data_IF_822651555000
#
_entry.id   IF_822651555000
#
_cell.length_a   1.000
_cell.length_b   1.000
_cell.length_c   1.000
_cell.angle_alpha   90.00
_cell.angle_beta   90.00
_cell.angle_gamma   90.00
#
_symmetry.space_group_name_H-M   'P 1'
#
loop_
_entity.id
_entity.type
_entity.pdbx_description
1 polymer ?
#
# COMPACT_ATOMS: atom_id res chain seq x y z
N UNK A 1 2.94 71.24 5.32
CA UNK A 1 3.62 70.90 4.36
C UNK A 1 5.22 70.61 5.14
N UNK A 2 5.27 69.46 6.08
CA UNK A 2 7.04 69.14 6.74
C UNK A 2 6.80 68.45 8.03
N UNK A 3 5.90 67.45 7.86
CA UNK A 3 5.92 66.46 9.01
C UNK A 3 5.66 64.87 8.77
N UNK A 4 5.14 64.70 7.71
CA UNK A 4 4.28 63.56 7.54
C UNK A 4 5.40 62.23 6.35
N UNK A 5 6.52 62.73 6.34
CA UNK A 5 7.70 62.55 5.67
C UNK A 5 8.82 61.42 6.48
N UNK A 6 9.13 61.71 7.55
CA UNK A 6 9.98 61.40 8.29
C UNK A 6 9.69 60.26 9.09
N UNK A 7 8.26 60.24 9.67
CA UNK A 7 7.90 58.65 10.12
C UNK A 7 7.95 57.67 9.42
N UNK A 8 8.08 57.56 7.88
CA UNK A 8 8.16 56.73 6.59
C UNK A 8 9.23 56.14 7.01
N UNK A 9 10.44 57.28 7.02
CA UNK A 9 11.73 56.50 7.09
C UNK A 9 12.02 55.64 8.07
N UNK A 10 12.18 56.13 9.34
CA UNK A 10 12.61 55.12 10.58
C UNK A 10 11.96 53.88 10.35
N UNK A 11 10.77 53.66 9.67
CA UNK A 11 10.36 52.43 9.78
C UNK A 11 10.64 51.34 8.86
N UNK A 12 11.98 51.67 7.73
CA UNK A 12 12.67 50.78 6.99
C UNK A 12 13.80 50.13 7.42
N UNK A 13 14.58 50.82 8.21
CA UNK A 13 15.97 50.40 8.72
C UNK A 13 15.46 49.34 9.79
N UNK A 14 14.67 48.93 10.30
CA UNK A 14 14.48 47.80 11.48
C UNK A 14 14.28 46.61 10.74
N UNK A 15 14.70 45.98 9.37
CA UNK A 15 14.14 45.16 8.72
C UNK A 15 15.36 44.18 8.79
N UNK A 16 16.78 44.40 9.52
CA UNK A 16 17.58 43.74 9.40
C UNK A 16 18.72 42.69 10.59
N UNK A 17 17.67 42.70 11.86
CA UNK A 17 17.73 42.15 13.08
C UNK A 17 16.65 40.71 13.16
N UNK A 18 16.28 39.95 11.97
CA UNK A 18 15.34 39.30 12.24
C UNK A 18 15.92 37.88 13.15
N UNK A 19 16.18 37.74 14.79
CA UNK A 19 17.18 37.00 15.20
C UNK A 19 17.16 35.66 14.26
N UNK A 20 18.38 34.87 13.90
CA UNK A 20 18.42 33.16 13.89
C UNK A 20 18.47 32.85 15.01
N UNK A 21 16.92 32.40 15.10
CA UNK A 21 16.79 31.43 16.17
C UNK A 21 17.61 30.31 15.58
N UNK A 22 18.21 29.61 16.47
CA UNK A 22 18.89 28.26 16.70
C UNK A 22 17.78 27.36 16.32
N UNK A 23 18.03 26.69 15.28
CA UNK A 23 17.21 25.50 14.71
C UNK A 23 16.71 24.69 16.05
N UNK A 24 15.43 24.50 16.44
CA UNK A 24 14.64 23.91 17.69
C UNK A 24 15.34 22.34 17.37
N UNK A 25 16.04 21.37 18.52
CA UNK A 25 16.55 20.58 18.35
C UNK A 25 15.04 19.71 18.06
N UNK A 26 15.56 19.12 16.75
CA UNK A 26 14.45 18.13 16.32
C UNK A 26 14.48 17.27 16.98
N UNK A 27 13.39 16.84 17.43
CA UNK A 27 12.86 15.59 18.39
C UNK A 27 14.03 14.28 17.36
N UNK A 28 14.91 14.01 18.44
CA UNK A 28 15.89 12.42 17.69
C UNK A 28 15.06 11.39 17.14
N UNK A 29 13.91 11.16 17.37
CA UNK A 29 12.58 10.20 17.16
C UNK A 29 12.45 10.18 15.91
N UNK A 30 12.31 11.20 15.43
CA UNK A 30 11.57 11.61 13.88
C UNK A 30 12.54 11.29 12.69
N UNK A 31 13.74 10.77 12.87
CA UNK A 31 14.80 11.15 11.78
C UNK A 31 15.46 9.56 11.29
N UNK A 32 15.03 8.73 11.83
CA UNK A 32 15.48 7.35 11.43
C UNK A 32 14.78 6.91 10.37
N UNK A 33 14.86 6.42 9.26
CA UNK A 33 14.10 5.58 8.34
C UNK A 33 13.56 4.78 8.75
N UNK A 34 14.62 3.69 9.86
CA UNK A 34 13.85 2.51 10.34
C UNK A 34 12.68 3.08 11.08
N UNK A 35 12.53 4.61 12.31
CA UNK A 35 11.85 4.56 13.15
C UNK A 35 10.23 4.77 12.11
N UNK A 36 10.51 5.22 11.11
CA UNK A 36 9.49 5.64 10.40
C UNK A 36 8.56 4.60 9.71
N UNK A 37 9.12 3.42 9.39
CA UNK A 37 8.98 2.21 8.76
C UNK A 37 8.66 1.58 10.29
N UNK A 38 8.92 1.06 11.46
CA UNK A 38 8.43 1.03 12.53
C UNK A 38 7.16 1.66 12.92
N UNK A 39 6.94 3.02 12.77
CA UNK A 39 5.71 3.61 12.91
C UNK A 39 4.36 3.51 11.41
N UNK A 40 4.90 3.61 10.66
CA UNK A 40 4.00 2.88 9.36
C UNK A 40 3.69 1.12 9.53
N UNK A 41 4.45 0.86 9.95
CA UNK A 41 4.31 -0.90 10.61
C UNK A 41 3.15 -0.71 11.79
N UNK A 42 3.14 0.45 12.55
CA UNK A 42 2.14 -0.18 14.03
C UNK A 42 0.64 0.70 13.38
N UNK A 43 1.30 1.66 12.65
CA UNK A 43 0.13 2.08 12.20
C UNK A 43 -0.82 2.14 10.76
N UNK A 44 0.09 1.53 10.07
CA UNK A 44 -0.91 0.33 9.23
C UNK A 44 -2.17 -0.35 9.67
N UNK A 45 -3.40 -0.48 9.29
CA UNK A 45 -3.89 -1.39 9.42
C UNK A 45 -3.33 -3.17 9.74
N UNK A 46 -2.32 -3.17 8.84
CA UNK A 46 -1.19 -4.36 9.04
C UNK A 46 -0.86 -4.79 10.27
N UNK A 47 -0.49 -5.80 10.53
CA UNK A 47 0.10 -5.91 11.62
C UNK A 47 1.90 -5.81 11.46
N UNK A 48 2.73 -6.16 12.67
CA UNK A 48 4.00 -5.65 12.19
C UNK A 48 4.78 -6.72 11.86
N UNK A 49 5.74 -6.71 10.71
CA UNK A 49 5.99 -8.00 10.50
C UNK A 49 7.39 -8.15 11.16
N UNK A 50 7.56 -9.71 11.06
CA UNK A 50 9.04 -10.36 11.83
C UNK A 50 10.09 -9.66 11.01
N UNK A 51 11.19 -8.92 11.97
CA UNK A 51 12.50 -9.19 10.90
C UNK A 51 13.36 -9.95 11.60
N UNK A 52 13.38 -10.91 10.52
CA UNK A 52 14.32 -12.05 9.82
C UNK A 52 15.28 -11.99 9.91
N UNK A 53 16.42 -12.47 10.61
CA UNK A 53 17.77 -12.59 10.05
C UNK A 53 18.50 -14.10 9.50
N UNK A 54 19.72 -14.09 8.66
CA UNK A 54 20.23 -15.50 8.72
C UNK A 54 19.28 -16.17 7.60
N UNK A 55 19.26 -17.43 7.45
CA UNK A 55 19.01 -18.30 5.96
C UNK A 55 17.77 -18.26 5.75
N UNK A 56 17.05 -17.81 7.00
CA UNK A 56 15.33 -17.79 6.69
C UNK A 56 14.75 -16.33 6.22
N UNK A 57 15.81 -15.32 6.58
CA UNK A 57 15.59 -13.58 5.91
C UNK A 57 15.68 -14.16 4.04
N UNK A 58 16.63 -14.99 4.04
CA UNK A 58 17.12 -15.50 2.10
C UNK A 58 15.82 -16.24 1.70
N UNK A 59 15.28 -17.24 2.33
CA UNK A 59 14.23 -18.03 2.02
C UNK A 59 13.07 -16.96 1.83
N UNK A 60 13.09 -16.37 3.07
CA UNK A 60 11.07 -15.10 2.64
C UNK A 60 12.08 -14.13 1.39
N UNK A 61 13.07 -13.45 1.18
CA UNK A 61 13.51 -13.18 -0.14
C UNK A 61 13.23 -13.77 -0.90
N UNK A 62 14.37 -14.68 -1.59
CA UNK A 62 13.81 -15.71 -2.86
C UNK A 62 12.61 -15.78 -2.83
N UNK A 63 11.05 -16.25 -2.26
CA UNK A 63 9.77 -16.88 -2.52
C UNK A 63 9.18 -15.24 -2.56
N UNK A 64 9.55 -14.14 -2.37
CA UNK A 64 9.37 -12.82 -2.19
C UNK A 64 9.59 -12.44 -3.77
N UNK A 65 10.92 -12.32 -3.90
CA UNK A 65 10.74 -11.98 -5.46
C UNK A 65 10.69 -13.02 -6.09
N UNK A 66 9.88 -14.25 -6.12
CA UNK A 66 9.41 -14.68 -7.04
C UNK A 66 8.27 -14.58 -7.28
N UNK A 67 7.93 -14.55 -6.17
CA UNK A 67 6.26 -13.74 -6.12
C UNK A 67 6.23 -12.57 -7.03
N UNK A 68 7.26 -11.67 -7.17
CA UNK A 68 6.86 -10.12 -7.91
C UNK A 68 7.58 -10.30 -9.76
N UNK A 69 8.22 -11.27 -9.63
CA UNK A 69 8.78 -12.06 -10.78
C UNK A 69 7.91 -12.69 -11.67
N UNK A 70 6.75 -13.79 -10.65
CA UNK A 70 5.89 -14.71 -10.84
C UNK A 70 4.58 -13.98 -11.40
N UNK A 71 4.35 -12.34 -10.80
CA UNK A 71 3.29 -11.61 -11.19
C UNK A 71 3.93 -10.78 -12.46
N UNK A 72 4.68 -10.26 -12.75
CA UNK A 72 5.40 -9.43 -13.79
C UNK A 72 5.48 -10.31 -14.89
N UNK A 73 5.92 -11.78 -14.89
CA UNK A 73 6.00 -12.77 -15.74
C UNK A 73 4.38 -12.93 -16.07
N UNK A 74 3.58 -13.25 -15.49
CA UNK A 74 2.20 -13.08 -15.37
C UNK A 74 1.19 -12.27 -16.88
N UNK A 75 1.59 -11.23 -16.66
CA UNK A 75 1.27 -10.15 -17.52
C UNK A 75 1.90 -10.85 -18.99
N UNK A 76 2.54 -11.25 -19.81
CA UNK A 76 3.01 -11.56 -20.89
C UNK A 76 2.55 -13.09 -21.24
N UNK A 77 2.43 -13.83 -20.41
CA UNK A 77 2.34 -15.13 -20.47
C UNK A 77 0.77 -15.43 -20.20
N UNK A 78 0.38 -16.70 -21.28
CA UNK A 78 -1.21 -16.80 -21.22
C UNK A 78 -1.12 -18.07 -19.88
N UNK A 79 -1.79 -17.80 -19.19
CA UNK A 79 -1.75 -18.59 -17.77
C UNK A 79 -2.87 -18.66 -17.27
N UNK A 80 -3.79 -20.24 -17.45
CA UNK A 80 -5.27 -20.34 -16.86
C UNK A 80 -5.13 -19.52 -15.65
N UNK A 81 -6.33 -18.88 -15.27
CA UNK A 81 -6.76 -17.75 -14.69
C UNK A 81 -6.78 -18.52 -13.15
N UNK A 82 -7.66 -19.74 -12.84
CA UNK A 82 -7.54 -20.53 -11.54
C UNK A 82 -5.87 -21.01 -11.31
N UNK A 83 -5.40 -21.60 -12.41
CA UNK A 83 -3.89 -21.91 -11.85
C UNK A 83 -3.12 -20.90 -11.50
N UNK A 84 -3.25 -20.00 -12.07
CA UNK A 84 -2.40 -18.17 -11.59
C UNK A 84 -3.02 -18.32 -10.50
N UNK A 85 -4.24 -17.90 -10.25
CA UNK A 85 -4.71 -17.40 -8.44
C UNK A 85 -4.94 -18.17 -7.58
N UNK A 86 -4.76 -19.18 -7.93
CA UNK A 86 -4.37 -20.88 -6.59
C UNK A 86 -2.50 -20.45 -6.27
N UNK A 87 -1.79 -20.17 -7.04
CA UNK A 87 -0.44 -20.15 -7.08
C UNK A 87 -0.10 -18.88 -6.38
N UNK A 88 -1.04 -17.64 -6.66
CA UNK A 88 -0.62 -16.61 -6.25
C UNK A 88 -1.17 -16.39 -4.54
N UNK A 89 -2.65 -16.88 -4.58
CA UNK A 89 -2.50 -17.15 -3.19
C UNK A 89 -1.75 -17.71 -2.73
N UNK A 90 -1.40 -18.98 -3.06
CA UNK A 90 -0.49 -20.15 -2.26
C UNK A 90 0.46 -19.55 -1.83
N UNK A 91 1.19 -18.89 -2.82
CA UNK A 91 2.46 -17.96 -2.33
C UNK A 91 2.21 -17.07 -1.25
N UNK A 92 1.16 -16.17 -1.35
CA UNK A 92 1.23 -15.03 -0.58
C UNK A 92 0.58 -15.87 0.51
N UNK A 93 -0.14 -17.00 1.20
CA UNK A 93 -0.23 -17.33 1.96
C UNK A 93 1.07 -17.78 3.04
N UNK A 94 2.09 -18.69 2.01
CA UNK A 94 3.32 -18.94 2.45
C UNK A 94 4.54 -17.95 3.17
N UNK A 95 4.43 -16.87 2.33
CA UNK A 95 4.85 -15.32 2.91
C UNK A 95 4.46 -14.88 4.35
N UNK A 96 3.09 -14.85 4.49
CA UNK A 96 2.55 -14.65 5.30
C UNK A 96 2.44 -14.87 6.34
N UNK A 97 2.37 -16.47 6.50
CA UNK A 97 2.85 -17.30 7.82
C UNK A 97 4.66 -17.39 8.26
N UNK A 98 5.17 -16.85 7.39
CA UNK A 98 6.56 -16.98 7.66
C UNK A 98 6.58 -15.19 8.02
N UNK A 99 5.83 -14.18 7.79
CA UNK A 99 6.83 -12.68 8.43
C UNK A 99 5.38 -12.38 8.95
N UNK A 100 4.04 -12.73 9.52
CA UNK A 100 3.38 -12.82 10.22
C UNK A 100 2.98 -13.40 11.11
N UNK A 101 3.54 -13.34 12.77
CA UNK A 101 3.67 -14.11 13.86
C UNK A 101 1.98 -14.29 14.53
N UNK A 102 1.84 -15.23 14.81
CA UNK A 102 0.51 -15.88 15.60
C UNK A 102 -0.06 -14.84 16.82
N UNK A 103 1.38 -14.39 17.83
CA UNK A 103 1.05 -13.36 18.55
C UNK A 103 1.56 -12.57 18.41
N UNK A 104 1.25 -11.16 18.69
CA UNK A 104 1.60 -9.65 18.21
C UNK A 104 2.21 -9.55 19.65
N UNK A 105 3.93 -9.35 19.24
CA UNK A 105 4.83 -8.81 20.74
C UNK A 105 5.35 -9.99 21.09
N UNK A 106 5.31 -11.36 20.29
CA UNK A 106 5.88 -12.64 21.35
C UNK A 106 7.54 -12.35 21.09
N UNK A 107 8.44 -11.68 21.73
CA UNK A 107 9.74 -11.87 21.58
C UNK A 107 10.21 -13.06 21.77
N UNK A 108 9.76 -14.08 21.64
CA UNK A 108 9.61 -15.56 22.43
C UNK A 108 10.64 -16.62 21.47
N UNK A 109 12.09 -16.62 22.70
CA UNK A 109 13.07 -17.67 21.72
C UNK A 109 12.86 -18.94 22.25
N UNK A 110 12.74 -19.48 20.97
CA UNK A 110 12.29 -21.44 21.29
C UNK A 110 13.07 -22.20 21.79
N UNK A 111 13.02 -23.60 21.83
CA UNK A 111 13.71 -24.47 22.57
C UNK A 111 15.00 -24.98 21.16
N UNK A 112 14.79 -24.80 19.72
CA UNK A 112 15.92 -25.38 19.06
C UNK A 112 17.50 -24.70 19.13
N UNK A 113 17.32 -23.68 20.44
CA UNK A 113 18.67 -22.27 20.28
C UNK A 113 19.91 -22.62 19.67
N UNK A 114 20.38 -23.98 19.81
CA UNK A 114 21.32 -24.73 20.12
C UNK A 114 22.26 -24.91 18.35
N UNK A 115 21.18 -24.84 17.24
CA UNK A 115 21.89 -25.45 15.84
C UNK A 115 21.45 -24.11 14.96
N UNK A 116 21.05 -23.28 14.75
CA UNK A 116 20.93 -22.28 13.73
C UNK A 116 20.44 -21.01 14.10
N UNK A 117 21.50 -19.89 14.67
CA UNK A 117 21.00 -18.91 15.11
C UNK A 117 20.35 -17.67 14.37
N UNK A 118 19.62 -17.29 14.91
CA UNK A 118 18.42 -16.35 14.33
C UNK A 118 16.75 -16.32 14.72
N UNK A 119 15.96 -15.07 14.47
CA UNK A 119 14.71 -15.11 15.06
C UNK A 119 13.39 -16.18 14.34
N UNK A 120 12.98 -16.57 15.33
CA UNK A 120 12.03 -17.87 15.32
C UNK A 120 10.85 -17.86 14.37
N UNK A 121 10.77 -18.28 13.13
CA UNK A 121 9.58 -18.57 12.26
C UNK A 121 8.83 -19.85 13.87
N UNK A 122 7.84 -19.94 14.08
CA UNK A 122 7.20 -20.88 15.39
C UNK A 122 6.79 -22.42 14.46
N UNK A 123 7.15 -23.13 15.04
CA UNK A 123 6.44 -24.74 14.75
C UNK A 123 4.76 -24.92 14.23
N UNK A 124 4.28 -23.82 14.72
CA UNK A 124 3.13 -23.73 14.53
C UNK A 124 2.90 -22.84 12.81
N UNK A 125 3.75 -22.35 12.60
CA UNK A 125 3.85 -21.37 11.55
C UNK A 125 4.30 -21.91 10.84
N UNK A 126 5.42 -23.24 10.88
CA UNK A 126 5.43 -23.66 9.96
C UNK A 126 4.75 -25.01 9.31
N UNK A 127 3.83 -25.60 10.23
CA UNK A 127 3.05 -26.02 9.93
C UNK A 127 2.09 -25.51 9.42
N UNK A 128 1.17 -24.07 9.24
CA UNK A 128 0.78 -23.23 8.52
C UNK A 128 1.28 -23.02 7.25
N UNK A 129 2.59 -23.10 7.29
CA UNK A 129 3.48 -22.94 5.89
C UNK A 129 2.70 -24.43 4.51
N UNK A 130 3.39 -25.45 5.52
CA UNK A 130 3.73 -26.74 5.18
C UNK A 130 1.64 -27.06 4.64
N UNK A 131 0.72 -26.91 5.38
CA UNK A 131 -0.79 -26.85 4.90
C UNK A 131 -0.82 -25.89 3.48
N UNK A 132 -0.28 -24.75 3.73
CA UNK A 132 -0.57 -23.40 2.87
C UNK A 132 -0.38 -24.14 1.04
N UNK A 133 1.14 -24.85 1.16
CA UNK A 133 1.71 -25.42 0.01
C UNK A 133 1.13 -26.58 -0.01
N UNK A 134 0.47 -27.42 0.83
CA UNK A 134 -0.20 -28.36 0.26
C UNK A 134 -1.48 -28.11 -0.44
N UNK A 135 -2.30 -27.32 0.42
CA UNK A 135 -3.42 -26.67 -0.26
C UNK A 135 -3.48 -26.40 -1.58
N UNK A 136 -2.28 -25.33 -2.19
CA UNK A 136 -1.74 -24.37 -3.28
C UNK A 136 -1.50 -25.91 -4.65
N UNK A 137 -1.01 -26.88 -4.22
CA UNK A 137 -0.07 -27.61 -4.78
C UNK A 137 -0.95 -28.42 -5.41
N UNK A 138 -2.28 -29.40 -4.61
CA UNK A 138 -3.35 -29.94 -4.95
C UNK A 138 -4.16 -30.07 -6.39
N UNK A 139 -4.73 -28.64 -6.67
CA UNK A 139 -5.45 -28.57 -7.75
C UNK A 139 -4.43 -27.88 -8.64
N UNK A 140 -3.55 -27.43 -8.72
CA UNK A 140 -2.62 -27.39 -9.86
C UNK A 140 -1.72 -28.59 -10.15
N UNK A 141 -1.93 -29.49 -9.19
CA UNK A 141 -1.34 -30.94 -9.99
C UNK A 141 -2.61 -31.62 -10.74
N UNK A 142 -3.93 -31.32 -10.12
CA UNK A 142 -4.96 -32.46 -10.36
C UNK A 142 -5.42 -31.35 -11.59
N UNK A 143 -5.44 -30.25 -12.02
CA UNK A 143 -5.78 -28.99 -12.64
C UNK A 143 -7.52 -29.85 -13.83
N UNK A 144 -6.67 -30.69 -14.80
CA UNK A 144 -7.84 -30.76 -15.41
C UNK A 144 -8.89 -31.52 -14.74
N UNK A 145 -9.01 -32.26 -13.70
CA UNK A 145 -10.33 -32.70 -13.07
C UNK A 145 -10.53 -32.06 -11.92
N UNK A 146 -9.83 -31.42 -11.28
CA UNK A 146 -10.29 -30.46 -10.08
C UNK A 146 -11.64 -29.20 -10.58
N UNK A 147 -11.66 -28.72 -11.70
CA UNK A 147 -12.13 -27.56 -12.18
C UNK A 147 -13.70 -28.15 -12.73
N UNK A 148 -13.92 -29.60 -12.89
CA UNK A 148 -15.08 -29.88 -13.37
C UNK A 148 -16.19 -30.92 -11.77
N UNK A 149 -14.72 -30.61 -10.49
CA UNK A 149 -15.27 -31.70 -9.84
C UNK A 149 -16.51 -30.32 -8.74
N UNK A 150 -16.33 -29.03 -9.48
CA UNK A 150 -17.11 -27.84 -8.37
C UNK A 150 -18.40 -28.27 -7.67
N UNK A 151 -18.87 -29.40 -8.59
CA UNK A 151 -20.72 -29.62 -8.37
C UNK A 151 -20.58 -30.74 -7.04
N UNK A 152 -19.52 -31.27 -7.44
CA UNK A 152 -19.37 -32.45 -5.84
C UNK A 152 -18.22 -33.17 -5.89
N UNK A 153 -17.51 -32.41 -4.96
CA UNK A 153 -16.09 -32.52 -4.56
C UNK A 153 -16.11 -33.70 -3.66
N UNK A 154 -14.94 -34.57 -4.04
CA UNK A 154 -13.71 -35.56 -3.56
C UNK A 154 -13.45 -35.35 -1.92
N UNK A 155 -13.97 -36.42 -1.19
CA UNK A 155 -13.72 -35.88 -0.05
C UNK A 155 -12.42 -35.54 0.47
N UNK A 156 -11.03 -35.51 -0.35
CA UNK A 156 -10.20 -34.91 -0.30
C UNK A 156 -10.03 -33.39 -0.67
N UNK A 157 -10.69 -32.91 -1.83
CA UNK A 157 -11.05 -32.05 -2.04
C UNK A 157 -11.78 -30.33 -0.96
N UNK A 158 -12.93 -31.82 -0.48
CA UNK A 158 -13.39 -30.94 0.90
C UNK A 158 -12.46 -30.84 2.05
N UNK A 159 -11.34 -31.66 2.54
CA UNK A 159 -10.40 -31.39 3.79
C UNK A 159 -9.71 -30.47 3.28
N UNK A 160 -9.10 -30.21 1.70
CA UNK A 160 -8.00 -29.32 1.42
C UNK A 160 -8.59 -28.03 1.50
N UNK A 161 -9.79 -27.97 0.63
CA UNK A 161 -10.61 -26.36 1.00
C UNK A 161 -11.11 -26.06 1.76
N UNK A 162 -11.42 -27.43 2.89
CA UNK A 162 -11.74 -26.59 4.65
C UNK A 162 -10.43 -25.93 4.83
N UNK A 163 -9.04 -26.65 4.73
CA UNK A 163 -8.01 -26.37 5.53
C UNK A 163 -8.00 -24.84 4.59
N UNK A 164 -8.23 -24.81 3.16
CA UNK A 164 -7.90 -23.46 2.66
C UNK A 164 -8.14 -22.32 3.36
N UNK A 165 -9.73 -22.67 3.58
CA UNK A 165 -10.30 -21.46 4.35
C UNK A 165 -10.05 -21.14 5.66
N UNK A 166 -9.84 -22.24 6.75
CA UNK A 166 -8.98 -21.86 8.08
C UNK A 166 -7.86 -20.94 7.67
N UNK A 167 -7.24 -21.21 6.76
CA UNK A 167 -5.33 -20.51 6.47
C UNK A 167 -6.22 -19.25 5.62
N UNK A 168 -6.73 -18.80 5.30
CA UNK A 168 -6.91 -17.29 4.62
C UNK A 168 -7.72 -16.78 5.58
N UNK A 169 -8.84 -17.18 6.71
CA UNK A 169 -8.97 -16.64 7.65
C UNK A 169 -7.90 -16.09 8.81
N UNK A 170 -6.92 -16.88 9.06
CA UNK A 170 -6.03 -16.95 10.08
C UNK A 170 -5.02 -16.26 9.29
N UNK A 171 -4.45 -16.12 8.14
CA UNK A 171 -3.80 -14.89 7.50
C UNK A 171 -4.23 -13.62 7.14
N UNK A 172 -5.69 -13.40 7.29
CA UNK A 172 -6.36 -12.08 7.27
C UNK A 172 -6.52 -11.64 8.80
N UNK A 173 -6.55 -12.93 9.65
CA UNK A 173 -6.32 -12.41 11.29
C UNK A 173 -5.26 -12.08 11.65
N UNK A 174 -4.57 -12.39 10.57
CA UNK A 174 -2.92 -12.11 10.82
C UNK A 174 -2.33 -10.63 10.29
N UNK A 175 -2.84 -10.15 9.33
CA UNK A 175 -1.91 -9.36 8.80
C UNK A 175 -3.21 -8.15 9.16
N UNK A 176 -4.59 -8.15 9.17
CA UNK A 176 -5.21 -6.96 9.00
C UNK A 176 -6.22 -6.86 10.79
N UNK A 177 -6.20 -7.74 11.41
CA UNK A 177 -6.96 -8.32 12.32
C UNK A 177 -8.36 -8.97 12.52
N UNK A 178 -8.99 -8.85 13.63
CA UNK A 178 -10.55 -9.84 13.73
C UNK A 178 -11.64 -9.25 12.95
N UNK A 179 -11.86 -8.37 12.56
CA UNK A 179 -13.03 -7.87 11.83
C UNK A 179 -13.35 -8.10 10.66
N UNK A 180 -12.34 -8.26 9.78
CA UNK A 180 -12.64 -9.01 8.88
C UNK A 180 -13.16 -11.13 7.91
N UNK A 181 -12.00 -10.96 9.25
CA UNK A 181 -12.30 -12.66 9.31
C UNK A 181 -13.63 -13.14 9.96
N UNK A 182 -14.12 -12.01 11.34
CA UNK A 182 -15.28 -12.30 11.56
C UNK A 182 -16.74 -12.36 10.74
N UNK A 183 -16.36 -11.22 9.66
CA UNK A 183 -17.96 -10.39 8.78
C UNK A 183 -17.53 -12.16 8.26
N UNK A 184 -16.35 -12.43 7.51
CA UNK A 184 -16.42 -13.52 6.09
C UNK A 184 -16.94 -14.94 7.60
N UNK A 185 -16.27 -15.46 8.95
CA UNK A 185 -17.14 -16.33 9.77
C UNK A 185 -19.11 -16.41 9.80
N UNK A 186 -19.11 -15.03 10.22
CA UNK A 186 -20.76 -14.70 9.74
C UNK A 186 -21.61 -14.99 8.42
N UNK A 187 -20.59 -14.69 7.36
CA UNK A 187 -21.33 -15.26 6.27
C UNK A 187 -21.14 -16.73 6.02
N UNK A 188 -20.21 -17.48 6.07
CA UNK A 188 -20.19 -18.79 6.13
C UNK A 188 -21.04 -19.39 7.14
N UNK A 189 -21.21 -19.10 8.50
CA UNK A 189 -22.12 -19.19 9.43
C UNK A 189 -23.86 -19.32 8.73
N UNK A 190 -23.93 -17.88 7.76
CA UNK A 190 -25.19 -17.50 6.48
C UNK A 190 -25.36 -18.74 6.06
N UNK A 191 -24.34 -19.51 5.14
CA UNK A 191 -23.98 -19.60 4.24
C UNK A 191 -24.71 -21.54 4.54
N UNK A 192 -24.01 -22.15 6.14
CA UNK A 192 -24.86 -23.17 6.51
C UNK A 192 -26.34 -23.05 7.53
N UNK A 193 -26.50 -21.89 7.75
CA UNK A 193 -27.78 -21.70 8.62
C UNK A 193 -28.70 -20.81 7.96
N UNK A 194 -28.54 -20.67 6.64
CA UNK A 194 -30.28 -20.17 5.54
C UNK A 194 -31.33 -20.38 6.34
N UNK A 195 -31.61 -21.25 6.66
CA UNK A 195 -32.57 -21.83 7.33
C UNK A 195 -32.96 -21.28 8.51
N UNK A 196 -32.64 -20.21 9.32
CA UNK A 196 -32.94 -19.64 10.29
C UNK A 196 -33.55 -18.29 10.11
N UNK A 197 -33.11 -17.67 8.97
CA UNK A 197 -33.51 -16.44 8.21
C UNK A 197 -34.98 -16.27 7.48
N UNK A 198 -35.74 -16.04 8.11
CA UNK A 198 -37.21 -15.40 7.65
C UNK A 198 -37.34 -14.83 5.84
N UNK A 199 -38.18 -15.18 5.48
CA UNK A 199 -38.48 -14.25 4.24
C UNK A 199 -37.35 -14.87 2.94
N UNK A 200 -37.38 -13.90 2.03
CA UNK A 200 -36.53 -13.44 0.85
C UNK A 200 -34.82 -13.84 1.14
N UNK A 201 -34.51 -13.42 2.57
CA UNK A 201 -32.77 -14.02 3.04
C UNK A 201 -32.82 -15.25 3.32
N UNK A 202 -34.03 -16.41 3.38
CA UNK A 202 -34.01 -17.65 4.24
C UNK A 202 -33.91 -18.68 2.60
N UNK A 203 -32.72 -19.35 2.68
CA UNK A 203 -32.45 -20.43 2.45
C UNK A 203 -32.32 -22.24 3.03
N UNK A 204 -32.24 -23.60 2.09
CA UNK A 204 -32.38 -24.62 2.89
C UNK A 204 -30.98 -25.30 3.99
N UNK A 205 -30.12 -23.91 3.99
CA UNK A 205 -28.57 -24.14 4.36
C UNK A 205 -27.96 -25.13 3.50
N UNK A 206 -26.61 -24.87 2.79
CA UNK A 206 -25.37 -25.73 1.98
C UNK A 206 -24.76 -26.67 2.94
N UNK A 207 -25.01 -27.53 2.44
CA UNK A 207 -23.50 -28.70 3.08
C UNK A 207 -22.61 -28.25 2.81
N UNK A 208 -21.40 -29.10 3.73
CA UNK A 208 -19.66 -28.56 3.32
C UNK A 208 -19.18 -28.87 2.62
N UNK A 209 -19.85 -30.36 1.64
CA UNK A 209 -19.10 -30.38 0.46
C UNK A 209 -19.50 -28.97 -1.28
N UNK A 210 -21.04 -28.66 -0.82
CA UNK A 210 -21.54 -27.70 -1.66
C UNK A 210 -20.64 -26.32 -1.25
N UNK A 211 -20.59 -26.09 0.19
CA UNK A 211 -19.76 -24.63 0.44
C UNK A 211 -18.49 -24.81 -0.21
N UNK A 212 -17.49 -26.14 0.19
CA UNK A 212 -16.24 -25.63 -0.45
C UNK A 212 -16.19 -26.08 -2.10
N UNK A 213 -16.69 -26.64 -2.57
CA UNK A 213 -17.02 -26.49 -3.83
C UNK A 213 -16.97 -25.07 -4.52
N UNK A 214 -17.97 -24.64 -3.86
CA UNK A 214 -17.54 -22.73 -4.15
C UNK A 214 -16.70 -22.15 -3.78
N UNK A 215 -16.61 -22.54 -2.62
CA UNK A 215 -15.54 -21.54 -1.82
C UNK A 215 -14.00 -21.53 -2.24
N UNK A 216 -13.75 -22.89 -2.98
CA UNK A 216 -12.15 -23.68 -2.93
C UNK A 216 -12.13 -24.01 -4.82
N UNK A 217 -12.80 -24.75 -5.13
CA UNK A 217 -12.75 -24.99 -6.74
C UNK A 217 -13.41 -24.50 -7.62
N UNK A 218 -14.44 -23.68 -7.23
CA UNK A 218 -14.94 -22.42 -8.30
C UNK A 218 -14.02 -21.10 -8.39
N UNK A 219 -14.17 -20.14 -9.08
CA UNK A 219 -13.55 -19.00 -9.59
C UNK A 219 -14.62 -17.97 -8.73
N UNK A 220 -15.94 -18.25 -7.70
CA UNK A 220 -16.65 -17.56 -7.05
C UNK A 220 -16.51 -16.95 -5.79
N UNK A 221 -15.57 -18.21 -4.76
CA UNK A 221 -14.92 -18.24 -3.94
C UNK A 221 -13.86 -17.08 -3.68
N UNK A 222 -12.64 -17.99 -2.82
CA UNK A 222 -11.39 -17.53 -2.34
C UNK A 222 -10.67 -16.85 -3.58
N UNK A 223 -11.02 -17.59 -4.90
CA UNK A 223 -10.42 -17.58 -6.42
C UNK A 223 -11.12 -16.52 -7.00
N UNK A 224 -11.73 -15.79 -6.31
CA UNK A 224 -12.74 -15.04 -7.11
C UNK A 224 -12.10 -13.44 -7.71
N UNK A 225 -13.33 -11.91 -8.28
CA UNK A 225 -12.52 -11.35 -8.89
C UNK A 225 -11.64 -10.07 -7.85
N UNK A 226 -12.68 -10.55 -6.24
CA UNK A 226 -11.49 -9.71 -5.44
C UNK A 226 -9.97 -10.25 -5.45
N UNK A 227 -9.57 -11.47 -5.37
CA UNK A 227 -8.45 -12.22 -5.29
C UNK A 227 -7.76 -11.77 -6.63
N UNK A 228 -8.41 -11.71 -8.05
CA UNK A 228 -8.30 -11.38 -8.85
C UNK A 228 -7.60 -10.24 -9.38
N UNK A 229 -8.27 -9.11 -8.29
CA UNK A 229 -7.58 -8.04 -8.92
C UNK A 229 -6.32 -7.54 -7.60
N UNK A 230 -6.21 -8.32 -6.87
CA UNK A 230 -4.85 -8.96 -6.05
C UNK A 230 -4.05 -8.84 -6.78
N UNK A 231 -3.79 -9.96 -7.28
CA UNK A 231 -2.97 -10.66 -7.92
C UNK A 231 -2.69 -10.24 -9.11
N UNK A 232 -3.29 -9.17 -9.97
CA UNK A 232 -3.71 -8.23 -11.42
C UNK A 232 -2.66 -6.96 -11.04
N UNK A 233 -3.73 -6.71 -10.56
CA UNK A 233 -3.12 -5.33 -10.43
C UNK A 233 -2.66 -4.62 -8.90
N UNK A 234 -3.06 -4.79 -7.73
CA UNK A 234 -2.00 -4.49 -6.48
C UNK A 234 -0.96 -4.75 -6.75
N UNK A 235 -0.45 -6.03 -6.82
CA UNK A 235 0.84 -6.83 -6.94
C UNK A 235 1.70 -5.70 -7.80
N UNK A 236 1.52 -5.79 -9.41
CA UNK A 236 2.13 -4.86 -10.03
C UNK A 236 2.29 -3.34 -9.42
N UNK A 237 1.08 -2.71 -8.92
CA UNK A 237 1.00 -1.06 -8.32
C UNK A 237 2.11 -1.10 -7.53
N UNK A 238 1.93 -2.14 -6.07
CA UNK A 238 3.02 -1.97 -5.04
C UNK A 238 4.55 -2.56 -5.70
N UNK A 239 4.65 -3.26 -6.43
CA UNK A 239 6.33 -3.18 -6.79
C UNK A 239 6.70 -1.53 -7.81
N UNK A 240 5.71 -1.46 -8.68
CA UNK A 240 6.11 -0.28 -9.10
C UNK A 240 6.02 1.04 -8.35
N UNK A 241 5.12 1.10 -6.74
CA UNK A 241 5.25 1.97 -5.64
C UNK A 241 6.54 1.40 -4.93
N UNK A 242 7.31 0.49 -5.14
CA UNK A 242 8.34 0.37 -4.38
C UNK A 242 9.60 0.59 -5.22
N UNK A 243 9.49 0.53 -6.75
CA UNK A 243 10.50 1.14 -7.69
C UNK A 243 11.00 2.63 -7.44
N UNK A 244 9.72 3.44 -7.16
CA UNK A 244 9.72 4.49 -6.91
C UNK A 244 10.30 5.22 -5.67
N UNK A 245 10.28 4.01 -4.71
CA UNK A 245 10.55 4.53 -3.42
C UNK A 245 11.55 4.41 -3.22
N UNK A 246 12.56 3.36 -3.52
CA UNK A 246 13.82 2.90 -3.53
C UNK A 246 14.69 4.13 -4.45
N UNK A 247 13.76 4.09 -5.93
CA UNK A 247 15.10 5.42 -6.75
C UNK A 247 14.68 6.79 -6.04
N UNK A 248 14.37 6.59 -4.57
CA UNK A 248 14.72 8.48 -4.31
C UNK A 248 13.19 9.01 -4.45
N UNK A 249 12.05 8.79 -5.39
CA UNK A 249 11.19 9.70 -5.90
C UNK A 249 10.47 10.57 -4.84
N UNK A 250 10.15 9.31 -3.40
CA UNK A 250 9.42 10.27 -2.95
C UNK A 250 10.46 11.52 -1.76
N UNK A 251 11.56 11.46 -1.54
CA UNK A 251 12.35 12.45 -0.82
C UNK A 251 12.30 13.70 -2.45
N UNK A 252 12.33 13.71 -3.80
CA UNK A 252 12.28 14.32 -4.63
C UNK A 252 10.83 14.97 -4.90
N UNK A 253 9.71 13.93 -4.72
CA UNK A 253 8.54 14.85 -4.28
C UNK A 253 8.27 16.37 -3.46
N UNK A 254 8.96 15.40 -2.15
CA UNK A 254 8.98 16.16 -1.37
C UNK A 254 9.47 17.59 -1.61
N UNK A 255 11.41 17.98 -1.92
CA UNK A 255 11.81 18.94 -2.01
C UNK A 255 11.31 19.46 -3.16
N UNK A 256 10.83 18.90 -4.12
CA UNK A 256 9.71 19.79 -5.32
C UNK A 256 8.97 20.46 -4.82
N UNK A 257 8.09 19.99 -3.88
CA UNK A 257 6.56 21.06 -3.47
C UNK A 257 7.35 21.97 -2.29
N UNK A 258 8.47 21.79 -1.47
CA UNK A 258 8.77 22.75 -0.84
C UNK A 258 9.57 24.07 -1.63
N UNK A 259 9.95 23.34 -2.79
CA UNK A 259 10.59 24.33 -3.52
C UNK A 259 9.09 25.24 -4.68
N UNK A 260 8.46 24.76 -4.87
CA UNK A 260 7.25 24.83 -5.52
C UNK A 260 6.24 26.49 -5.40
N UNK A 261 6.34 26.12 -3.31
CA UNK A 261 5.56 27.33 -2.41
C UNK A 261 6.06 28.22 -2.27
N UNK A 262 7.75 28.11 -2.26
CA UNK A 262 8.72 29.04 -1.34
C UNK A 262 8.22 29.34 -0.36
N UNK A 263 9.06 30.70 0.23
CA UNK A 263 9.03 31.01 1.58
C UNK A 263 7.84 31.87 2.05
N UNK A 264 6.44 31.39 1.39
CA UNK A 264 5.08 32.26 2.33
C UNK A 264 4.66 32.20 3.35
N UNK A 265 3.88 32.66 3.79
CA UNK A 265 3.22 32.39 5.18
C UNK A 265 2.92 31.54 5.25
N UNK A 266 1.78 31.37 4.40
CA UNK A 266 1.02 29.63 3.88
C UNK A 266 1.25 28.54 3.49
N UNK A 267 2.67 28.44 3.30
CA UNK A 267 3.94 28.08 2.27
C UNK A 267 4.07 27.02 2.81
N UNK A 268 3.92 26.61 4.34
CA UNK A 268 4.54 25.28 4.47
C UNK A 268 2.86 24.46 5.06
N UNK A 269 1.67 24.81 5.19
CA UNK A 269 0.57 24.26 5.13
C UNK A 269 0.87 23.87 3.14
N UNK A 270 0.90 24.34 2.26
CA UNK A 270 0.85 24.51 1.19
C UNK A 270 1.60 23.18 0.44
N UNK A 271 3.09 23.38 1.22
CA UNK A 271 4.12 22.47 0.98
C UNK A 271 3.99 20.89 1.25
N UNK A 272 2.48 20.90 2.35
CA UNK A 272 2.65 20.02 3.38
C UNK A 272 1.33 19.41 2.15
N UNK A 273 0.66 19.69 1.46
CA UNK A 273 -0.71 19.12 0.93
C UNK A 273 -0.02 18.91 -0.85
N UNK A 274 0.63 19.77 -1.07
CA UNK A 274 1.00 19.31 -2.63
C UNK A 274 2.12 18.04 -2.17
N UNK A 275 2.97 17.57 -1.35
CA UNK A 275 3.50 16.86 -0.81
C UNK A 275 2.48 15.61 -0.69
N UNK A 276 2.05 15.59 0.09
CA UNK A 276 0.97 14.70 -0.05
C UNK A 276 0.47 14.42 -1.09
N UNK A 277 -0.17 15.10 -1.93
CA UNK A 277 -0.71 14.97 -3.23
C UNK A 277 0.29 13.96 -3.99
N UNK A 278 1.30 14.58 -4.44
CA UNK A 278 2.49 13.94 -5.20
C UNK A 278 3.19 12.70 -4.51
N UNK A 279 3.18 12.63 -3.29
CA UNK A 279 3.50 11.84 -2.53
C UNK A 279 2.28 9.95 -2.67
N UNK A 280 1.22 10.86 -2.44
CA UNK A 280 0.13 9.78 -2.74
C UNK A 280 -0.11 9.12 -4.12
N UNK A 281 0.01 9.99 -4.80
CA UNK A 281 -0.07 9.44 -6.42
C UNK A 281 0.87 8.77 -6.49
N UNK A 282 1.90 8.07 -5.74
CA UNK A 282 2.96 6.84 -6.00
C UNK A 282 2.69 6.06 -4.99
N UNK A 283 2.28 6.64 -3.69
CA UNK A 283 2.34 4.89 -2.70
C UNK A 283 1.12 4.26 -2.91
N UNK A 284 -0.59 5.24 -3.38
CA UNK A 284 -1.39 4.61 -3.18
C UNK A 284 -1.81 4.30 -1.44
N UNK A 285 -1.36 4.89 -0.49
CA UNK A 285 -1.40 4.53 0.52
C UNK A 285 -1.37 5.73 1.85
N UNK A 286 -2.63 5.65 2.60
CA UNK A 286 -2.89 6.85 3.35
C UNK A 286 -1.74 7.01 4.43
N UNK A 287 -2.22 5.71 5.10
CA UNK A 287 -1.20 5.67 6.03
C UNK A 287 0.56 6.29 5.71
N UNK A 288 1.01 5.00 5.05
CA UNK A 288 2.42 5.73 4.94
C UNK A 288 3.14 7.20 4.44
N UNK A 289 1.87 7.84 3.29
CA UNK A 289 1.84 8.84 3.14
C UNK A 289 1.54 9.77 4.52
N UNK A 290 0.95 9.68 5.14
CA UNK A 290 0.97 10.67 6.47
C UNK A 290 1.92 10.23 7.41
N UNK A 291 2.59 9.28 7.86
CA UNK A 291 3.71 9.22 8.34
C UNK A 291 4.96 9.64 7.69
N UNK A 292 5.34 9.49 6.21
CA UNK A 292 6.01 9.81 5.53
C UNK A 292 6.35 11.72 5.82
N UNK A 293 5.10 12.05 5.63
CA UNK A 293 4.69 13.94 5.45
C UNK A 293 5.18 14.54 7.24
N UNK A 294 4.54 13.27 8.17
CA UNK A 294 4.74 13.92 9.54
C UNK A 294 6.11 13.81 9.83
N UNK A 295 7.06 13.45 9.49
CA UNK A 295 8.32 12.97 9.95
C UNK A 295 9.05 13.82 9.09
N UNK A 296 8.81 14.67 7.75
CA UNK A 296 9.35 15.44 6.88
C UNK A 296 8.75 16.77 7.25
N UNK A 297 7.64 16.99 7.45
CA UNK A 297 7.00 18.18 7.56
C UNK A 297 6.59 18.80 8.73
N UNK A 298 6.30 18.01 9.57
CA UNK A 298 6.07 18.14 10.78
C UNK A 298 6.95 19.39 11.26
N UNK A 299 8.07 19.25 11.88
CA UNK A 299 9.19 20.49 12.04
C UNK A 299 9.06 21.65 11.09
N UNK A 300 8.40 21.93 10.00
CA UNK A 300 8.31 23.32 9.33
C UNK A 300 6.78 23.59 10.01
N UNK A 301 6.17 22.89 9.48
CA UNK A 301 4.30 23.15 10.48
C UNK A 301 4.72 23.95 11.79
N UNK A 302 5.75 23.44 12.68
CA UNK A 302 5.66 23.80 13.69
C UNK A 302 6.19 25.32 14.24
N UNK A 303 7.72 25.65 13.10
CA UNK A 303 8.00 26.74 12.55
C UNK A 303 7.19 27.50 12.61
N UNK A 304 6.24 27.05 11.29
CA UNK A 304 5.46 28.03 11.08
C UNK A 304 4.42 28.66 11.99
N UNK A 305 4.25 28.46 13.04
CA UNK A 305 3.27 28.49 13.85
C UNK A 305 1.82 26.98 14.12
N UNK A 306 1.79 26.67 13.73
CA UNK A 306 0.87 25.49 13.66
C UNK A 306 0.93 24.73 14.95
N UNK A 307 -0.24 24.31 15.39
CA UNK A 307 -0.82 24.03 16.64
C UNK A 307 -0.04 22.17 16.79
N UNK A 308 -0.32 21.26 17.37
CA UNK A 308 -0.16 20.13 17.19
C UNK A 308 -0.85 19.65 16.78
N UNK A 309 -2.45 19.92 17.01
CA UNK A 309 -3.46 19.50 16.54
C UNK A 309 -3.74 19.82 15.45
N UNK A 310 -3.70 21.26 14.85
CA UNK A 310 -4.04 21.58 13.39
C UNK A 310 -3.13 21.14 12.25
N UNK A 311 -1.46 20.98 13.12
CA UNK A 311 -0.47 20.05 12.07
C UNK A 311 -0.61 18.83 11.66
N UNK A 312 -1.39 17.85 12.69
CA UNK A 312 -1.72 17.17 12.89
C UNK A 312 -2.73 16.38 11.83
N UNK A 313 -3.90 17.59 11.75
CA UNK A 313 -4.93 18.01 11.01
C UNK A 313 -4.59 17.54 9.50
N UNK A 314 -3.69 18.57 9.25
CA UNK A 314 -2.82 19.09 7.72
C UNK A 314 -2.10 18.05 7.02
N UNK A 315 -1.49 16.91 7.76
CA UNK A 315 -1.21 16.11 7.34
C UNK A 315 -1.59 14.67 7.72
N UNK A 316 -2.69 14.74 8.33
CA UNK A 316 -3.81 13.68 8.15
C UNK A 316 -4.61 13.66 6.68
N UNK A 317 -4.90 15.05 6.47
CA UNK A 317 -6.06 15.27 5.32
C UNK A 317 -4.88 15.23 4.15
N UNK A 318 -3.74 15.67 4.27
CA UNK A 318 -2.56 15.98 3.25
C UNK A 318 -2.48 13.89 2.99
N UNK A 319 -2.41 13.16 3.68
CA UNK A 319 -2.04 11.87 3.14
C UNK A 319 -2.92 11.08 3.03
N UNK A 320 -4.29 10.81 3.81
CA UNK A 320 -5.40 9.96 3.20
C UNK A 320 -5.74 10.23 2.11
N UNK A 321 -5.31 11.41 1.40
CA UNK A 321 -5.72 11.87 0.02
C UNK A 321 -5.05 10.78 -0.99
N UNK A 322 -3.76 10.33 -0.56
CA UNK A 322 -2.89 8.99 -1.06
C UNK A 322 -3.99 8.76 -2.40
N UNK A 323 -4.88 7.89 -0.79
CA UNK A 323 -6.05 6.61 -1.89
C UNK A 323 -6.75 7.42 -2.86
N UNK A 324 -7.05 8.66 -2.98
CA UNK A 324 -8.01 8.99 -4.06
C UNK A 324 -7.66 9.87 -5.57
N UNK A 325 -5.85 9.63 -5.02
CA UNK A 325 -5.32 10.15 -5.76
C UNK A 325 -4.77 9.41 -7.55
N UNK A 326 -5.21 9.77 -8.20
CA UNK A 326 -4.60 8.94 -9.51
C UNK A 326 -3.15 9.31 -9.84
N UNK A 327 -2.23 8.74 -10.10
CA UNK A 327 -2.61 7.48 -10.58
C UNK A 327 -2.82 6.37 -10.28
N UNK A 328 -2.04 5.92 -9.13
CA UNK A 328 -2.16 4.56 -8.07
C UNK A 328 -3.73 3.72 -7.86
N UNK A 329 -4.10 5.35 -6.90
CA UNK A 329 -5.07 5.31 -6.08
C UNK A 329 -4.99 3.93 -4.87
N UNK A 330 -6.16 3.92 -4.35
CA UNK A 330 -6.16 2.98 -3.12
C UNK A 330 -6.99 1.68 -3.69
N UNK A 331 -6.40 0.59 -3.10
CA UNK A 331 -6.74 -0.84 -3.55
C UNK A 331 -8.41 -0.88 -4.17
N UNK A 332 -9.29 -0.44 -3.40
CA UNK A 332 -10.52 -0.04 -3.53
C UNK A 332 -10.96 0.49 -4.91
N UNK A 333 -9.83 1.43 -5.47
CA UNK A 333 -10.28 1.78 -6.93
C UNK A 333 -10.10 0.57 -7.82
N UNK A 334 -9.22 -0.62 -7.67
CA UNK A 334 -9.51 -1.76 -8.64
C UNK A 334 -10.33 -2.93 -8.30
N UNK A 335 -10.81 -2.62 -7.22
CA UNK A 335 -12.06 -3.42 -6.64
C UNK A 335 -13.19 -2.80 -7.59
N UNK A 336 -13.56 -1.35 -7.25
CA UNK A 336 -14.52 -0.62 -8.43
C UNK A 336 -14.72 -1.04 -10.22
N UNK A 337 -13.22 -0.70 -10.97
CA UNK A 337 -13.05 -1.45 -11.91
C UNK A 337 -13.69 -2.57 -12.10
N UNK A 338 -13.32 -3.66 -11.57
CA UNK A 338 -13.52 -5.01 -11.58
C UNK A 338 -15.29 -5.31 -11.19
N UNK A 339 -15.81 -4.89 -10.24
CA UNK A 339 -17.40 -5.10 -9.96
C UNK A 339 -18.19 -4.42 -10.66
N UNK A 340 -17.74 -3.12 -10.86
CA UNK A 340 -18.73 -2.43 -12.03
C UNK A 340 -18.69 -3.06 -14.00
N UNK A 341 -17.08 -3.75 -13.74
CA UNK A 341 -17.04 -4.23 -15.00
C UNK A 341 -16.47 -2.90 -16.21
N UNK A 342 -16.02 -1.89 -15.53
CA UNK A 342 -15.35 -0.58 -16.18
C UNK A 342 -14.30 -0.51 -16.25
N UNK A 343 -13.29 0.28 -17.34
CA UNK A 343 -12.19 0.07 -17.56
C UNK A 343 -11.67 1.07 -16.49
N UNK A 344 -10.30 0.87 -15.79
CA UNK A 344 -9.28 1.47 -15.01
C UNK A 344 -9.56 2.78 -15.20
N UNK A 345 -9.22 3.30 -16.52
CA UNK A 345 -9.21 4.83 -17.19
C UNK A 345 -10.19 5.49 -16.97
N UNK A 346 -11.64 4.67 -16.53
CA UNK A 346 -12.74 5.16 -16.25
C UNK A 346 -12.84 6.09 -14.93
N UNK A 347 -12.28 4.84 -13.96
CA UNK A 347 -12.45 5.11 -12.60
C UNK A 347 -11.43 6.10 -12.72
N UNK A 348 -10.34 6.28 -13.08
CA UNK A 348 -9.26 7.05 -12.82
C UNK A 348 -10.32 8.87 -13.47
N UNK A 349 -10.64 8.65 -14.07
CA UNK A 349 -11.73 10.20 -14.79
C UNK A 349 -12.65 10.49 -13.73
N UNK A 350 -13.17 8.91 -12.97
CA UNK A 350 -14.30 9.48 -12.37
C UNK A 350 -13.43 10.35 -11.00
N UNK A 351 -12.47 9.49 -10.44
CA UNK A 351 -11.46 10.25 -9.35
C UNK A 351 -11.25 11.49 -9.62
N UNK A 352 -11.14 12.11 -10.81
CA UNK A 352 -10.50 13.15 -10.75
C UNK A 352 -11.07 14.43 -10.55
N UNK A 353 -12.34 14.49 -10.62
CA UNK A 353 -13.44 15.73 -9.77
C UNK A 353 -13.20 15.75 -8.16
N UNK A 354 -13.43 14.73 -7.08
CA UNK A 354 -13.47 14.23 -6.27
C UNK A 354 -11.94 14.53 -5.55
N UNK A 355 -10.93 14.19 -6.31
CA UNK A 355 -9.36 14.53 -5.83
C UNK A 355 -9.18 16.01 -6.10
N UNK A 356 -9.80 16.67 -6.97
CA UNK A 356 -9.29 18.30 -7.06
C UNK A 356 -10.43 19.05 -6.21
N UNK A 357 -11.34 18.98 -5.89
CA UNK A 357 -11.76 19.15 -4.84
C UNK A 357 -11.84 19.14 -2.95
N UNK A 358 -11.38 17.76 -3.53
CA UNK A 358 -10.73 16.93 -2.17
C UNK A 358 -9.23 18.33 -1.52
N UNK A 359 -8.79 18.37 -2.53
CA UNK A 359 -7.10 19.05 -2.15
C UNK A 359 -7.58 20.48 -2.06
N UNK A 360 -8.13 21.12 -2.78
CA UNK A 360 -9.09 21.95 -3.13
C UNK A 360 -9.25 23.06 -1.60
N UNK A 361 -10.28 22.04 -1.00
CA UNK A 361 -10.62 22.14 0.55
C UNK A 361 -9.85 22.35 1.43
N UNK A 362 -8.52 21.11 1.50
CA UNK A 362 -7.43 21.22 2.25
C UNK A 362 -6.94 22.51 1.59
N UNK A 363 -6.75 23.17 0.57
CA UNK A 363 -5.99 24.57 0.59
C UNK A 363 -6.35 25.61 0.90
N UNK A 364 -7.87 25.81 0.55
CA UNK A 364 -8.77 27.11 1.84
C UNK A 364 -8.95 26.78 2.72
N UNK A 365 -8.68 25.67 3.14
CA UNK A 365 -8.47 25.54 5.05
C UNK A 365 -7.25 26.20 5.33
N UNK A 366 -5.80 25.84 4.40
CA UNK A 366 -5.18 25.74 5.43
C UNK A 366 -4.68 27.52 4.94
N UNK A 367 -4.94 28.38 4.07
CA UNK A 367 -5.19 29.66 3.72
C UNK A 367 -5.98 30.61 4.52
N UNK A 368 -7.47 29.96 5.09
CA UNK A 368 -8.15 30.37 6.07
C UNK A 368 -7.48 30.55 7.61
N UNK A 369 -6.54 29.39 7.84
CA UNK A 369 -6.06 28.83 9.18
C UNK A 369 -4.89 29.76 9.46
N UNK A 370 -4.08 30.09 8.11
CA UNK A 370 -2.54 30.49 8.14
C UNK A 370 -3.10 32.00 8.53
N UNK A 371 -4.25 32.62 8.09
CA UNK A 371 -4.42 33.85 8.00
C UNK A 371 -4.69 34.21 9.60
N UNK A 372 -5.60 33.29 10.20
CA UNK A 372 -6.16 33.17 11.21
C UNK A 372 -5.20 33.30 12.32
N UNK A 373 -4.15 32.55 12.26
CA UNK A 373 -3.04 32.61 13.15
C UNK A 373 -1.82 33.16 13.36
N UNK A 374 -1.93 34.14 11.93
CA UNK A 374 -0.71 34.77 11.61
C UNK A 374 0.68 34.20 11.32
N UNK A 375 0.33 33.14 10.39
CA UNK A 375 1.23 32.32 10.44
C UNK A 375 3.00 32.87 9.76
N UNK A 376 3.73 32.69 10.34
CA UNK A 376 5.33 32.91 9.93
C UNK A 376 5.58 32.20 8.46
N UNK A 377 6.41 33.09 8.34
CA UNK A 377 7.22 32.44 6.30
C UNK A 377 8.67 31.51 6.80
N UNK A 378 8.03 30.58 7.00
CA UNK A 378 9.55 29.76 7.10
C UNK A 378 10.27 29.73 5.99
N UNK A 379 11.57 30.49 5.42
CA UNK A 379 12.69 30.00 5.12
C UNK A 379 12.65 28.48 4.91
N UNK A 380 12.61 27.59 3.75
CA UNK A 380 13.34 26.18 3.52
C UNK A 380 14.84 26.67 2.58
N UNK A 381 15.68 26.30 2.64
CA UNK A 381 16.61 26.14 1.81
C UNK A 381 16.43 25.07 1.31
N UNK A 382 15.76 24.88 0.30
CA UNK A 382 15.89 24.34 -1.26
C UNK A 382 16.69 24.68 -2.45
N UNK A 383 16.66 23.35 -3.46
CA UNK A 383 17.63 23.36 -4.58
C UNK A 383 16.21 24.25 -5.23
N UNK A 384 16.54 25.29 -6.21
CA UNK A 384 15.45 26.30 -6.74
C UNK A 384 14.45 25.19 -7.84
N UNK A 385 13.43 25.27 -8.04
CA UNK A 385 12.13 24.22 -8.45
C UNK A 385 13.11 23.78 -10.11
N UNK A 386 13.72 25.30 -11.02
CA UNK A 386 13.93 24.25 -12.17
C UNK A 386 15.22 23.63 -12.03
N UNK A 387 15.98 23.47 -11.27
CA UNK A 387 17.00 22.95 -11.06
C UNK A 387 16.50 21.65 -10.60
N UNK A 388 16.03 21.24 -9.29
CA UNK A 388 15.52 20.14 -9.18
C UNK A 388 14.72 19.05 -10.01
N UNK A 389 13.71 20.15 -10.71
CA UNK A 389 12.75 19.89 -11.89
C UNK A 389 14.02 18.98 -13.11
N UNK A 390 15.20 19.78 -13.83
CA UNK A 390 15.97 19.50 -15.02
C UNK A 390 16.84 18.08 -13.91
N UNK A 391 16.86 17.81 -13.02
CA UNK A 391 17.51 17.43 -12.26
C UNK A 391 17.55 15.75 -11.66
N UNK A 392 15.62 15.85 -11.92
CA UNK A 392 15.13 14.49 -11.42
C UNK A 392 13.82 14.42 -12.15
N UNK A 393 13.41 15.01 -13.22
CA UNK A 393 12.12 15.07 -14.23
C UNK A 393 11.55 13.74 -14.92
N UNK A 394 12.61 12.42 -14.90
CA UNK A 394 12.25 11.19 -14.59
C UNK A 394 11.84 10.24 -13.89
N UNK A 395 11.16 11.40 -12.49
CA UNK A 395 10.45 10.80 -11.51
C UNK A 395 8.69 10.82 -11.59
N UNK A 396 8.72 12.04 -12.70
CA UNK A 396 7.36 12.25 -13.29
C UNK A 396 7.28 12.14 -14.68
N UNK A 397 8.13 11.31 -15.33
CA UNK A 397 7.93 10.56 -16.49
C UNK A 397 7.45 9.49 -16.56
N UNK A 398 7.40 8.48 -15.15
CA UNK A 398 6.94 7.29 -14.42
C UNK A 398 5.15 7.49 -14.02
N UNK A 399 5.31 8.02 -13.54
CA UNK A 399 3.62 8.24 -13.43
C UNK A 399 2.88 9.08 -14.24
N UNK A 400 3.32 9.91 -15.58
CA UNK A 400 2.84 10.47 -16.46
C UNK A 400 2.75 8.91 -17.41
N UNK A 401 3.74 8.05 -17.90
CA UNK A 401 3.75 6.90 -18.62
C UNK A 401 2.86 6.15 -18.53
N UNK A 402 2.09 5.87 -17.25
CA UNK A 402 0.84 4.95 -16.40
C UNK A 402 -0.22 5.54 -17.33
N UNK A 403 -0.46 6.83 -17.16
CA UNK A 403 -1.90 7.65 -17.75
C UNK A 403 -1.81 7.74 -18.94
N UNK A 404 -0.74 7.89 -20.05
CA UNK A 404 0.00 7.81 -21.12
C UNK A 404 -0.15 6.64 -22.11
N UNK A 405 0.06 5.52 -21.42
CA UNK A 405 -0.27 3.89 -22.32
C UNK A 405 -1.55 4.19 -22.17
N UNK A 406 -1.99 3.90 -20.42
CA UNK A 406 -3.51 3.82 -20.58
C UNK A 406 -4.39 4.60 -22.10
N UNK A 407 -4.58 5.83 -22.35
CA UNK A 407 -4.92 6.40 -23.29
C UNK A 407 -4.62 6.19 -24.29
N UNK A 408 -2.93 5.95 -24.72
CA UNK A 408 -3.18 4.52 -25.93
C UNK A 408 -3.76 3.47 -26.27
N UNK A 409 -4.86 2.97 -24.98
CA UNK A 409 -5.61 1.93 -25.29
C UNK A 409 -4.60 0.89 -24.44
N UNK A 410 -3.59 0.62 -24.16
CA UNK A 410 -2.59 -0.08 -23.68
C UNK A 410 -3.94 -0.22 -22.14
N UNK A 411 -4.13 -1.87 -21.74
CA UNK A 411 -4.02 -2.28 -20.22
C UNK A 411 -3.41 -1.86 -19.11
N UNK A 412 -3.96 -1.60 -17.93
CA UNK A 412 -3.29 -0.71 -16.54
C UNK A 412 -2.22 -1.69 -15.77
N UNK A 413 -2.37 -2.88 -16.59
CA UNK A 413 -1.67 -3.87 -15.90
C UNK A 413 -0.21 -3.54 -16.93
N UNK A 414 -0.43 -3.88 -18.36
CA UNK A 414 0.83 -3.36 -19.46
C UNK A 414 1.67 -2.00 -18.94
N UNK A 415 0.51 -0.88 -18.93
CA UNK A 415 1.07 0.48 -19.12
C UNK A 415 1.73 0.72 -17.52
N UNK A 416 1.33 -0.64 -16.38
CA UNK A 416 2.33 -0.09 -14.72
C UNK A 416 3.71 -1.09 -15.14
N UNK A 417 3.51 -1.87 -15.89
CA UNK A 417 4.53 -2.96 -16.33
C UNK A 417 5.74 -2.20 -17.02
N UNK A 418 5.51 -1.29 -18.09
CA UNK A 418 6.43 0.09 -18.48
C UNK A 418 6.62 0.97 -17.64
N UNK A 419 5.55 1.50 -17.71
CA UNK A 419 5.90 2.64 -16.23
C UNK A 419 7.32 1.85 -15.17
N UNK A 420 6.69 0.76 -14.33
CA UNK A 420 7.73 0.24 -13.59
C UNK A 420 9.00 0.01 -14.41
N UNK A 421 9.40 -0.58 -15.55
CA UNK A 421 10.15 -0.53 -16.31
C UNK A 421 11.33 0.32 -17.07
N UNK A 422 10.68 1.51 -16.83
CA UNK A 422 10.94 3.29 -17.14
C UNK A 422 11.44 3.51 -15.97
N UNK A 423 10.46 3.79 -14.99
CA UNK A 423 11.14 4.09 -13.69
C UNK A 423 12.88 3.55 -13.25
N UNK A 424 12.79 2.29 -13.40
CA UNK A 424 13.72 1.28 -13.28
C UNK A 424 15.29 1.53 -14.40
N UNK A 425 14.77 1.94 -15.20
CA UNK A 425 15.93 2.49 -16.52
C UNK A 425 16.56 3.66 -16.27
N UNK A 426 15.57 4.65 -15.70
CA UNK A 426 15.90 6.30 -14.98
C UNK A 426 16.16 5.82 -14.73
N UNK A 427 16.10 4.81 -13.51
CA UNK A 427 17.01 5.06 -11.92
C UNK A 427 18.60 5.15 -12.45
N UNK A 428 18.92 4.83 -12.85
CA UNK A 428 20.38 4.31 -13.90
C UNK A 428 20.78 5.87 -14.04
N UNK A 429 20.38 6.95 -14.73
CA UNK A 429 20.52 8.20 -14.80
C UNK A 429 21.35 8.72 -14.06
N UNK A 430 21.23 8.78 -13.01
CA UNK A 430 22.13 9.58 -11.38
C UNK A 430 22.39 8.37 -10.82
N UNK A 431 23.96 7.99 -10.37
CA UNK A 431 24.35 7.40 -8.86
C UNK A 431 23.35 7.52 -7.90
N UNK A 432 22.92 8.08 -7.27
CA UNK A 432 22.25 8.71 -6.03
C UNK A 432 20.94 7.58 -6.52
N UNK A 433 20.05 7.46 -7.44
CA UNK A 433 19.09 7.16 -7.76
C UNK A 433 18.95 5.63 -8.44
N UNK A 434 20.43 5.40 -8.32
CA UNK A 434 20.78 4.15 -8.95
C UNK A 434 20.14 2.76 -8.40
N UNK A 435 18.99 1.78 -8.81
CA UNK A 435 18.83 0.58 -8.28
C UNK A 435 20.18 -0.60 -8.58
N UNK A 436 20.82 -0.39 -7.59
CA UNK A 436 22.13 -1.31 -8.12
C UNK A 436 21.27 -2.82 -7.65
N UNK A 437 21.89 -3.94 -8.42
CA UNK A 437 21.49 -5.49 -7.85
C UNK A 437 21.38 -5.97 -6.89
N UNK A 438 22.39 -5.26 -5.47
CA UNK A 438 21.35 -5.42 -3.87
C UNK A 438 20.05 -4.43 -3.67
N UNK A 439 20.16 -3.86 -4.32
CA UNK A 439 18.65 -3.08 -4.31
C UNK A 439 17.60 -3.65 -4.86
N UNK A 440 17.82 -3.87 -6.13
CA UNK A 440 16.56 -5.03 -7.08
C UNK A 440 16.02 -6.05 -6.10
N UNK A 441 16.71 -6.86 -5.29
CA UNK A 441 15.82 -7.53 -4.63
C UNK A 441 15.58 -7.45 -3.01
N UNK A 442 16.17 -5.79 -2.48
CA UNK A 442 15.40 -5.68 -1.53
C UNK A 442 13.99 -4.61 -2.06
N UNK A 443 13.65 -3.86 -3.35
CA UNK A 443 12.85 -3.78 -3.91
C UNK A 443 11.71 -4.39 -4.22
N UNK A 444 12.04 -5.83 -5.14
CA UNK A 444 11.02 -6.60 -5.35
C UNK A 444 10.57 -7.21 -4.27
N UNK A 445 11.12 -7.71 -3.33
CA UNK A 445 10.98 -8.09 -1.91
C UNK A 445 9.84 -7.04 -1.51
N UNK A 446 9.77 -5.98 -1.18
CA UNK A 446 9.17 -4.90 -0.85
C UNK A 446 7.72 -4.72 -1.43
N UNK A 447 7.72 -4.68 -2.26
CA UNK A 447 6.38 -4.86 -3.55
C UNK A 447 5.71 -5.87 -2.99
N UNK A 448 6.70 -6.75 -3.00
CA UNK A 448 5.61 -8.72 -2.82
C UNK A 448 5.03 -8.55 -1.48
N UNK A 449 5.93 -8.45 -0.05
CA UNK A 449 5.47 -7.88 1.02
C UNK A 449 4.44 -7.29 1.39
N UNK A 450 4.26 -5.80 0.84
CA UNK A 450 3.33 -4.94 0.93
C UNK A 450 2.19 -5.38 0.37
N UNK A 451 1.82 -6.39 -0.79
CA UNK A 451 0.40 -6.71 -1.26
C UNK A 451 -0.18 -8.19 -0.63
N UNK A 452 1.07 -8.70 0.47
CA UNK A 452 0.20 -9.73 1.31
C UNK A 452 -0.96 -9.29 2.16
N UNK A 453 -0.96 -8.29 3.03
CA UNK A 453 -2.31 -8.04 3.81
C UNK A 453 -3.37 -7.80 2.77
N UNK A 454 -3.77 -7.19 1.21
CA UNK A 454 -4.34 -7.28 0.35
C UNK A 454 -4.39 -8.60 -0.22
N UNK A 455 -3.78 -9.17 -0.47
CA UNK A 455 -4.23 -11.07 -0.93
C UNK A 455 -5.39 -11.74 -0.02
N UNK A 456 -4.82 -11.45 1.16
CA UNK A 456 -5.36 -12.20 2.08
C UNK A 456 -7.08 -11.72 2.54
N UNK A 457 -6.80 -10.26 2.46
CA UNK A 457 -8.13 -9.54 2.26
C UNK A 457 -8.70 -9.62 1.50
N UNK A 458 -8.59 -9.78 0.38
CA UNK A 458 -9.13 -10.26 -0.96
C UNK A 458 -9.75 -11.75 -1.04
N UNK A 459 -8.96 -12.29 -0.65
CA UNK A 459 -9.45 -13.65 -0.21
C UNK A 459 -10.59 -14.30 0.77
N UNK A 460 -10.49 -13.36 1.50
CA UNK A 460 -11.53 -13.26 2.57
C UNK A 460 -12.82 -13.02 1.83
N UNK A 461 -12.57 -11.56 1.58
CA UNK A 461 -13.62 -11.11 0.57
C UNK A 461 -14.43 -11.87 -0.24
N UNK A 462 -13.27 -12.62 -0.87
CA UNK A 462 -13.98 -13.14 -1.83
C UNK A 462 -14.67 -14.45 -1.28
N UNK A 463 -14.83 -15.15 0.25
CA UNK A 463 -15.64 -15.91 0.61
C UNK A 463 -17.37 -15.18 0.71
N UNK A 464 -17.38 -14.04 1.32
CA UNK A 464 -18.36 -12.78 1.50
C UNK A 464 -18.74 -12.96 0.45
N UNK A 465 -18.01 -12.79 -0.50
CA UNK A 465 -18.62 -12.38 -2.36
C UNK A 465 -19.57 -14.11 -2.59
N UNK A 466 -18.85 -14.97 -2.38
CA UNK A 466 -19.10 -16.15 -2.96
C UNK A 466 -19.94 -16.91 -1.93
N UNK A 467 -20.50 -16.69 -0.48
CA UNK A 467 -21.77 -16.93 0.27
C UNK A 467 -22.80 -16.22 -0.62
N UNK A 468 -22.79 -14.75 -1.21
CA UNK A 468 -24.36 -14.20 -1.40
C UNK A 468 -24.47 -14.47 -2.69
N UNK A 469 -23.66 -14.98 -3.75
CA UNK A 469 -23.60 -15.53 -5.12
C UNK A 469 -24.67 -17.07 -5.13
#
# INVERSE_FOLDING_TARGET
MTDSEDTAKTRRDNVKDVPRHAAPEVDPEFQSPEANQDLIETYEAESPTRKLTGPWALIVTAIAVGLSVYALYATRATISAQIYRTAFLGIALVLTFLLYPMIRGSKRTGVFGLIFGGARVGLIDLVLVAASVMVSVYPIRNFDEFVYRAARPNETDVLMGTICIILVLEATRRTIGWILPAVAMGGLAYAFRGDVFPGQWGHRGYELDRVVGTMYISLEGLYGTALAVAATFIVLFTIYGAVLEFSGAGKFFLDFSFAATGSKPSGAGRTTTIAGFLLGTVSGSGVATTVTLGSVAWPMLKRAGYSRESGGAVLSAGGIGAILSPPTLGAAAFLIAEFLQISYLEVLRMAIIPTIFYYLSIFLMIELDARKMGATSVAIETEPIWTLTRKYWYHFTSLIAIVVFMVLGYTPMTAVVYATGLAFLLSFLRRDTAITPPRIVKTLRAGSVSTLSVASTCATAGLIVGVMT
#
